data_IF_510946863020
#
_entry.id   IF_510946863020
#
_cell.length_a   1.000
_cell.length_b   1.000
_cell.length_c   1.000
_cell.angle_alpha   90.00
_cell.angle_beta   90.00
_cell.angle_gamma   90.00
#
_symmetry.space_group_name_H-M   'P 1'
#
loop_
_entity.id
_entity.type
_entity.pdbx_description
1 polymer ?
#
# COMPACT_ATOMS: atom_id res chain seq x y z
N UNK A 1 27.47 -38.15 -29.73
CA UNK A 1 27.03 -39.49 -29.40
C UNK A 1 26.89 -39.86 -28.26
N UNK A 2 26.00 -39.28 -27.08
CA UNK A 2 25.01 -39.95 -26.07
C UNK A 2 25.67 -41.31 -25.29
N UNK A 3 25.81 -40.61 -24.14
CA UNK A 3 24.69 -41.34 -22.81
C UNK A 3 25.57 -40.49 -21.79
N UNK A 4 25.29 -40.44 -20.53
CA UNK A 4 23.74 -39.86 -20.19
C UNK A 4 24.07 -39.36 -18.86
N UNK A 5 23.23 -38.43 -18.19
CA UNK A 5 22.84 -38.38 -17.06
C UNK A 5 23.69 -38.12 -15.67
N UNK A 6 24.20 -37.02 -15.59
CA UNK A 6 23.85 -36.16 -14.37
C UNK A 6 22.73 -35.22 -13.95
N UNK A 7 21.69 -35.37 -14.26
CA UNK A 7 20.62 -34.94 -12.94
C UNK A 7 21.17 -33.35 -12.74
N UNK A 8 20.70 -32.37 -13.22
CA UNK A 8 19.61 -32.15 -12.27
C UNK A 8 20.47 -31.25 -10.81
N UNK A 9 20.68 -30.43 -10.82
CA UNK A 9 19.11 -29.54 -10.12
C UNK A 9 19.58 -27.95 -10.44
N UNK A 10 18.00 -27.30 -10.64
CA UNK A 10 17.93 -26.25 -10.87
C UNK A 10 18.45 -25.23 -11.30
N UNK A 11 17.49 -24.28 -12.03
CA UNK A 11 18.07 -22.80 -12.42
C UNK A 11 17.87 -22.26 -11.54
N UNK A 12 19.57 -21.62 -11.32
CA UNK A 12 19.56 -20.48 -10.00
C UNK A 12 18.97 -19.17 -10.81
N UNK A 13 18.25 -19.41 -11.49
CA UNK A 13 17.27 -17.59 -11.58
C UNK A 13 17.12 -17.18 -10.01
N UNK A 14 18.07 -17.20 -9.12
CA UNK A 14 17.76 -16.39 -8.02
C UNK A 14 17.11 -14.95 -8.43
N UNK A 15 15.87 -14.42 -8.81
CA UNK A 15 15.66 -13.66 -8.62
C UNK A 15 15.06 -12.77 -7.20
N UNK A 16 16.14 -12.91 -6.63
CA UNK A 16 16.30 -12.35 -5.18
C UNK A 16 15.86 -11.17 -4.70
N UNK A 17 14.52 -10.61 -5.49
CA UNK A 17 14.14 -8.97 -5.16
C UNK A 17 12.44 -9.82 -4.89
N UNK A 18 11.80 -10.71 -4.34
CA UNK A 18 10.62 -9.92 -3.79
C UNK A 18 10.55 -9.12 -2.42
N UNK A 19 10.98 -8.13 -2.79
CA UNK A 19 10.37 -6.89 -1.69
C UNK A 19 8.50 -6.95 -1.95
N UNK A 20 8.19 -8.41 -1.13
CA UNK A 20 7.11 -8.41 -0.67
C UNK A 20 6.48 -7.02 -0.10
N UNK A 21 6.68 -5.84 -1.44
CA UNK A 21 5.16 -4.62 -0.72
C UNK A 21 4.67 -5.31 -0.15
N UNK A 22 4.07 -5.44 1.10
CA UNK A 22 2.98 -5.49 1.79
C UNK A 22 1.82 -5.32 0.96
N UNK A 23 0.41 -5.98 0.60
CA UNK A 23 -0.66 -5.42 0.35
C UNK A 23 -0.76 -4.46 1.23
N UNK A 24 -0.73 -2.92 0.46
CA UNK A 24 -0.99 -1.95 1.63
C UNK A 24 -2.36 -1.41 2.13
N UNK A 25 -2.51 -2.25 3.57
CA UNK A 25 -3.48 -3.11 3.86
C UNK A 25 -3.43 -4.30 5.16
N UNK A 26 -2.33 -3.75 5.78
CA UNK A 26 -2.17 -4.59 7.08
C UNK A 26 -1.06 -3.57 7.57
N UNK A 27 -1.06 -2.90 8.83
CA UNK A 27 -0.71 -1.85 9.32
C UNK A 27 -0.55 -0.01 8.14
N UNK A 28 -1.62 0.66 8.16
CA UNK A 28 -2.91 0.34 8.25
C UNK A 28 -3.82 1.62 7.30
N UNK A 29 -3.07 2.59 6.50
CA UNK A 29 -3.40 3.56 6.05
C UNK A 29 -4.71 3.20 5.50
N UNK A 30 -5.44 4.42 4.92
CA UNK A 30 -7.04 4.42 4.68
C UNK A 30 -7.26 5.69 3.93
N UNK A 31 -8.22 5.35 2.71
CA UNK A 31 -8.63 7.35 2.31
C UNK A 31 -10.27 6.93 3.18
N UNK A 32 -10.39 8.32 3.84
CA UNK A 32 -11.62 8.66 4.08
C UNK A 32 -12.46 9.47 3.60
N UNK A 33 -13.79 9.33 3.19
CA UNK A 33 -14.66 10.15 2.34
C UNK A 33 -15.30 9.26 1.41
N UNK A 34 -16.20 9.45 0.72
CA UNK A 34 -17.06 9.13 -0.33
C UNK A 34 -17.13 10.41 -1.37
N UNK A 35 -16.83 9.86 -3.12
CA UNK A 35 -17.38 10.81 -3.87
C UNK A 35 -18.80 10.48 -4.36
N UNK A 36 -19.56 11.55 -4.74
CA UNK A 36 -18.91 12.52 -5.12
C UNK A 36 -19.39 14.11 -4.67
N UNK A 37 -19.18 14.09 -3.19
CA UNK A 37 -19.12 15.03 -2.34
C UNK A 37 -18.38 14.83 -1.00
N UNK A 38 -17.01 15.33 -0.79
CA UNK A 38 -16.55 14.87 0.65
C UNK A 38 -16.06 15.37 1.69
N UNK A 39 -16.34 15.34 3.16
CA UNK A 39 -15.48 15.85 3.71
C UNK A 39 -14.98 15.00 4.38
N UNK A 40 -13.93 14.55 4.10
CA UNK A 40 -13.06 12.83 5.07
C UNK A 40 -12.39 13.39 6.44
N UNK A 41 -12.57 12.66 7.40
CA UNK A 41 -11.69 12.88 8.90
C UNK A 41 -11.72 11.44 9.30
N UNK A 42 -10.41 11.21 10.07
CA UNK A 42 -10.05 10.37 10.76
C UNK A 42 -10.75 9.93 11.90
N UNK A 43 -11.08 8.68 12.18
CA UNK A 43 -11.80 8.45 13.51
C UNK A 43 -10.48 8.49 14.37
N UNK A 44 -11.46 8.19 15.68
CA UNK A 44 -10.10 8.19 17.10
C UNK A 44 -9.10 7.35 17.11
N UNK A 45 -8.10 7.94 17.43
CA UNK A 45 -6.83 7.19 17.02
C UNK A 45 -6.04 6.46 16.21
N UNK A 46 -6.60 7.69 15.23
CA UNK A 46 -5.73 7.75 13.73
C UNK A 46 -5.32 9.13 13.18
N UNK A 47 -4.44 9.00 12.55
CA UNK A 47 -4.00 10.56 12.29
C UNK A 47 -3.63 10.55 10.94
N UNK A 48 -4.57 11.90 10.73
CA UNK A 48 -4.16 12.52 9.28
C UNK A 48 -3.13 12.62 8.26
N UNK A 49 -2.47 11.97 7.69
CA UNK A 49 -1.44 12.18 6.71
C UNK A 49 -0.80 12.60 5.44
N UNK A 50 -2.61 12.67 4.80
CA UNK A 50 -2.52 13.40 3.65
C UNK A 50 -3.94 14.34 3.58
N UNK A 51 -4.35 14.77 2.62
CA UNK A 51 -5.75 14.96 1.93
C UNK A 51 -5.39 15.61 0.27
N UNK A 52 -6.41 14.85 -0.39
CA UNK A 52 -6.96 14.96 -1.43
C UNK A 52 -7.97 15.22 -2.19
N UNK A 53 -8.16 15.65 -3.16
CA UNK A 53 -9.35 15.86 -3.76
C UNK A 53 -10.21 14.07 -3.78
N UNK A 54 -9.32 13.20 -4.79
CA UNK A 54 -9.87 11.99 -4.92
C UNK A 54 -9.21 11.01 -4.29
N UNK A 55 -8.00 11.33 -3.61
CA UNK A 55 -7.49 9.99 -2.79
C UNK A 55 -6.82 8.71 -3.95
N UNK A 56 -7.35 7.72 -3.68
CA UNK A 56 -7.04 6.37 -4.34
C UNK A 56 -8.42 6.11 -5.41
N UNK A 57 -8.92 6.97 -5.47
CA UNK A 57 -10.11 6.85 -6.55
C UNK A 57 -10.96 8.17 -7.08
N UNK A 58 -12.22 7.83 -6.93
CA UNK A 58 -13.26 8.93 -7.73
C UNK A 58 -13.29 10.48 -7.28
N UNK A 59 -13.43 11.31 -7.50
CA UNK A 59 -12.93 12.93 -6.84
C UNK A 59 -14.38 13.15 -6.51
N UNK A 60 -13.74 14.15 -5.21
CA UNK A 60 -14.85 14.57 -4.83
C UNK A 60 -15.78 16.07 -5.75
N UNK A 61 -16.80 16.51 -5.70
CA UNK A 61 -16.97 17.77 -6.26
C UNK A 61 -16.89 19.09 -5.28
N UNK A 62 -16.73 18.67 -3.85
CA UNK A 62 -16.68 19.61 -2.98
C UNK A 62 -15.92 18.97 -1.38
N UNK A 63 -15.58 19.58 -1.32
CA UNK A 63 -14.74 18.97 0.24
C UNK A 63 -13.73 18.08 -0.01
N UNK A 64 -12.81 17.42 0.17
CA UNK A 64 -11.40 16.53 0.04
C UNK A 64 -11.63 14.82 1.07
N UNK A 65 -10.66 14.05 0.43
CA UNK A 65 -10.64 13.03 1.51
C UNK A 65 -9.70 13.31 2.32
N UNK A 66 -9.64 12.41 3.47
CA UNK A 66 -8.14 11.86 4.36
C UNK A 66 -7.53 11.18 4.38
N UNK A 67 -6.19 10.74 4.13
CA UNK A 67 -5.71 9.60 4.36
C UNK A 67 -5.45 9.34 5.73
N UNK A 68 -6.09 8.62 6.38
CA UNK A 68 -5.95 8.45 8.02
C UNK A 68 -5.04 6.97 7.88
N UNK A 69 -3.81 6.87 8.88
CA UNK A 69 -3.16 6.02 8.97
C UNK A 69 -3.34 5.79 11.24
N UNK A 70 -2.85 4.54 11.32
CA UNK A 70 -2.46 4.16 12.48
C UNK A 70 -1.52 4.84 13.28
N UNK A 71 -1.41 5.04 14.09
CA UNK A 71 -0.20 5.97 14.64
C UNK A 71 1.09 5.06 14.78
N UNK A 72 0.92 3.66 14.81
CA UNK A 72 1.98 2.56 14.87
C UNK A 72 2.64 3.06 13.52
N UNK A 73 2.16 3.36 12.33
CA UNK A 73 2.82 3.11 11.05
C UNK A 73 3.49 4.83 10.79
N UNK A 74 3.36 5.71 11.86
CA UNK A 74 3.80 7.11 11.67
C UNK A 74 5.60 7.11 11.60
N UNK A 75 6.11 5.92 12.04
CA UNK A 75 7.15 5.97 12.69
C UNK A 75 7.93 5.11 11.22
N UNK A 76 7.44 4.52 10.47
CA UNK A 76 7.95 4.02 8.90
C UNK A 76 8.02 4.44 7.78
N UNK A 77 7.59 5.69 7.64
CA UNK A 77 8.01 6.73 6.49
C UNK A 77 8.97 7.62 6.32
N UNK A 78 9.99 7.97 7.53
CA UNK A 78 11.13 8.84 7.72
C UNK A 78 12.23 8.07 7.73
N UNK A 79 13.18 6.93 7.33
CA UNK A 79 13.81 6.15 7.41
C UNK A 79 14.34 5.75 5.84
#
# INVERSE_FOLDING_TARGET
>A
MLLKILVSITAAVAVTATAIDKPVGAAGCRWQGTAPYCAGECEAGWSERERSQCGDGSCCWTGSKALCCEDDDAAAQDL
#
